data_IF_988898285774
#
_entry.id   IF_988898285774
#
_cell.length_a   1.000
_cell.length_b   1.000
_cell.length_c   1.000
_cell.angle_alpha   90.00
_cell.angle_beta   90.00
_cell.angle_gamma   90.00
#
_symmetry.space_group_name_H-M   'P 1'
#
loop_
_entity.id
_entity.type
_entity.pdbx_description
1 polymer ?
#
# COMPACT_ATOMS: atom_id res chain seq x y z
N UNK A 1 41.74 32.14 41.64
CA UNK A 1 42.76 30.62 41.16
C UNK A 1 41.31 29.29 40.37
N UNK A 2 40.48 29.70 40.22
CA UNK A 2 38.89 28.99 39.74
C UNK A 2 38.34 28.71 38.32
N UNK A 3 38.88 29.09 37.30
CA UNK A 3 38.43 29.06 36.21
C UNK A 3 39.01 27.75 35.38
N UNK A 4 40.08 27.36 35.05
CA UNK A 4 40.43 26.79 34.27
C UNK A 4 39.68 25.12 34.51
N UNK A 5 38.97 24.96 35.19
CA UNK A 5 38.50 23.20 35.28
C UNK A 5 37.06 22.80 34.58
N UNK A 6 36.90 24.33 34.16
CA UNK A 6 35.50 24.22 33.18
C UNK A 6 35.63 24.25 31.78
N UNK A 7 36.81 25.00 31.26
CA UNK A 7 36.98 24.77 29.73
C UNK A 7 37.33 23.41 29.07
N UNK A 8 38.03 22.26 30.06
CA UNK A 8 38.33 21.13 29.42
C UNK A 8 37.47 20.40 29.51
N UNK A 9 36.67 20.50 30.03
CA UNK A 9 35.30 19.73 29.96
C UNK A 9 34.37 19.79 28.99
N UNK A 10 34.21 21.43 28.61
CA UNK A 10 33.34 21.90 27.51
C UNK A 10 33.77 21.37 26.60
N UNK A 11 35.11 21.70 25.83
CA UNK A 11 35.73 21.07 24.66
C UNK A 11 35.70 19.31 24.12
N UNK A 12 35.59 18.76 25.72
CA UNK A 12 35.47 17.24 25.49
C UNK A 12 34.25 16.75 25.07
N UNK A 13 33.14 17.28 25.71
CA UNK A 13 31.94 17.33 25.48
C UNK A 13 31.64 18.21 23.73
N UNK A 14 31.65 19.23 23.47
CA UNK A 14 32.28 19.61 22.14
C UNK A 14 32.82 18.39 21.10
N UNK A 15 34.02 17.97 21.25
CA UNK A 15 34.58 16.69 20.18
C UNK A 15 33.67 15.81 20.43
N UNK A 16 32.68 15.76 21.58
CA UNK A 16 31.75 14.62 21.51
C UNK A 16 30.57 14.98 20.67
N UNK A 17 29.95 15.66 20.94
CA UNK A 17 28.77 16.47 20.15
C UNK A 17 28.97 16.44 18.66
N UNK A 18 30.37 16.78 18.26
CA UNK A 18 30.76 17.18 16.70
C UNK A 18 30.86 15.45 16.28
N UNK A 19 31.41 14.46 16.98
CA UNK A 19 31.57 13.11 16.65
C UNK A 19 30.56 12.11 16.28
N UNK A 20 28.89 12.80 17.27
CA UNK A 20 28.09 12.20 16.92
C UNK A 20 27.47 12.89 16.31
N UNK A 21 26.92 13.71 15.77
CA UNK A 21 26.98 15.02 14.67
C UNK A 21 27.13 15.05 13.34
N UNK A 22 28.66 14.28 13.26
CA UNK A 22 29.69 14.31 11.70
C UNK A 22 29.89 12.92 11.33
N UNK A 23 29.31 12.24 11.89
CA UNK A 23 29.27 10.35 11.53
C UNK A 23 28.71 10.52 9.70
N UNK A 24 30.48 9.62 9.44
CA UNK A 24 29.96 9.49 8.01
C UNK A 24 28.82 8.79 7.76
N UNK A 25 28.29 9.14 6.48
CA UNK A 25 26.96 8.11 6.15
C UNK A 25 27.70 7.38 4.98
N UNK A 26 26.87 6.13 5.40
CA UNK A 26 26.92 5.14 3.65
C UNK A 26 26.31 5.23 2.25
N UNK A 27 27.01 4.81 1.25
CA UNK A 27 26.58 5.58 0.54
C UNK A 27 25.04 4.30 -0.09
N UNK A 28 23.94 5.26 -0.53
CA UNK A 28 22.53 4.27 -1.09
C UNK A 28 22.39 4.64 -2.30
N UNK A 29 23.12 5.08 -3.32
CA UNK A 29 23.17 5.17 -4.29
C UNK A 29 22.01 3.80 -5.34
N UNK A 30 21.54 3.86 -5.73
CA UNK A 30 20.82 3.08 -6.75
C UNK A 30 20.03 1.99 -5.88
N UNK A 31 20.49 1.75 -4.20
CA UNK A 31 19.40 0.90 -3.45
C UNK A 31 18.27 1.75 -2.93
N UNK A 32 17.99 2.93 -3.05
CA UNK A 32 17.01 3.66 -2.41
C UNK A 32 15.68 4.08 -3.79
N UNK A 33 14.49 4.38 -3.55
CA UNK A 33 14.15 5.74 -4.44
C UNK A 33 14.39 6.73 -4.00
N UNK A 34 14.43 7.67 -4.75
CA UNK A 34 15.05 9.22 -4.08
C UNK A 34 13.37 9.65 -3.69
N UNK A 35 13.13 10.48 -3.00
CA UNK A 35 11.99 10.99 -2.36
C UNK A 35 11.71 12.03 -3.02
N UNK A 36 10.96 11.83 -3.94
CA UNK A 36 10.35 13.53 -5.20
C UNK A 36 9.26 13.33 -4.94
N UNK A 37 8.00 14.58 -4.82
CA UNK A 37 6.68 14.81 -4.98
C UNK A 37 6.22 15.20 -6.35
N UNK A 38 5.13 15.18 -6.78
CA UNK A 38 4.79 15.66 -7.75
C UNK A 38 4.99 17.35 -8.03
N UNK A 39 5.04 17.41 -9.46
CA UNK A 39 5.55 18.85 -9.90
C UNK A 39 4.57 19.11 -10.70
N UNK A 40 3.54 20.47 -10.28
CA UNK A 40 2.58 21.20 -10.26
C UNK A 40 2.82 21.68 -11.67
N UNK A 41 4.11 22.15 -11.74
CA UNK A 41 4.70 23.36 -12.64
C UNK A 41 3.92 22.34 -13.97
N UNK A 42 3.97 20.96 -14.29
CA UNK A 42 3.55 20.56 -15.48
C UNK A 42 2.19 20.30 -15.79
N UNK A 43 1.33 21.09 -14.72
CA UNK A 43 -0.15 20.87 -14.68
C UNK A 43 -1.05 20.24 -14.12
N UNK A 44 -2.18 19.95 -13.41
CA UNK A 44 -2.85 19.59 -12.77
C UNK A 44 -3.07 17.98 -13.51
N UNK A 45 -2.73 16.80 -13.36
CA UNK A 45 -2.86 15.94 -14.00
C UNK A 45 -2.85 14.79 -12.53
N UNK A 46 -3.83 14.33 -12.56
CA UNK A 46 -4.45 13.37 -11.36
C UNK A 46 -3.82 12.13 -11.70
N UNK A 47 -3.83 11.52 -12.38
CA UNK A 47 -3.17 10.34 -12.63
C UNK A 47 -1.51 10.05 -12.20
N UNK A 48 -0.72 11.25 -12.78
CA UNK A 48 0.82 11.60 -12.54
C UNK A 48 0.62 11.46 -11.05
N UNK A 49 -0.25 12.50 -10.39
CA UNK A 49 0.13 13.01 -8.89
C UNK A 49 -0.22 11.89 -8.48
N UNK A 50 -1.35 10.82 -8.49
CA UNK A 50 -1.33 9.54 -7.69
C UNK A 50 -0.10 8.42 -8.03
N UNK A 51 0.68 8.79 -8.83
CA UNK A 51 1.61 7.82 -9.37
C UNK A 51 2.80 8.40 -8.59
N UNK A 52 2.85 9.67 -8.19
CA UNK A 52 4.53 10.18 -7.16
C UNK A 52 4.08 9.73 -6.38
N UNK A 53 3.05 9.29 -5.52
CA UNK A 53 2.57 8.88 -4.25
C UNK A 53 3.56 8.08 -3.46
N UNK A 54 3.98 7.12 -4.19
CA UNK A 54 5.21 5.83 -4.27
C UNK A 54 6.25 6.94 -4.02
N UNK A 55 6.84 7.77 -4.26
CA UNK A 55 7.74 8.69 -3.77
C UNK A 55 7.74 9.30 -3.25
N UNK A 56 6.25 9.88 -2.78
CA UNK A 56 6.40 10.83 -1.48
C UNK A 56 6.99 11.22 -0.61
N UNK A 57 6.60 9.62 0.15
CA UNK A 57 6.87 9.29 1.90
C UNK A 57 5.83 9.27 2.79
N UNK A 58 6.11 8.68 4.00
CA UNK A 58 5.43 8.57 4.59
C UNK A 58 4.16 8.11 4.54
N UNK A 59 2.70 8.15 4.64
CA UNK A 59 1.33 7.92 4.02
C UNK A 59 0.80 7.41 2.79
N UNK A 60 1.51 8.60 1.97
CA UNK A 60 1.59 8.50 0.40
C UNK A 60 2.26 7.26 0.00
N UNK A 61 3.41 6.79 0.44
CA UNK A 61 4.08 5.95 -0.08
C UNK A 61 3.51 4.45 0.42
N UNK A 62 2.41 4.35 1.41
CA UNK A 62 1.43 2.98 1.60
C UNK A 62 0.53 3.19 1.08
N UNK A 63 -0.49 3.96 0.33
CA UNK A 63 -1.31 4.35 -0.12
C UNK A 63 -0.83 3.94 -1.69
N UNK A 64 0.12 4.24 -2.29
CA UNK A 64 0.47 4.31 -3.27
C UNK A 64 1.35 2.63 -3.68
N UNK A 65 1.59 2.46 -2.51
CA UNK A 65 2.01 0.52 -2.49
C UNK A 65 0.77 0.15 -2.78
N UNK A 66 -0.32 0.15 -1.50
CA UNK A 66 -1.69 0.09 -1.60
C UNK A 66 -2.05 -0.46 -3.04
N UNK A 67 -2.27 0.86 -3.98
CA UNK A 67 -2.92 0.67 -5.51
C UNK A 67 -2.23 0.13 -6.17
N UNK A 68 -0.55 -0.40 -5.90
CA UNK A 68 -0.20 -1.22 -6.87
C UNK A 68 -0.21 -2.34 -6.53
N UNK A 69 -0.49 -2.92 -5.23
CA UNK A 69 -0.76 -4.56 -4.94
C UNK A 69 -2.35 -4.52 -5.21
N UNK A 70 -3.24 -3.83 -4.92
CA UNK A 70 -4.78 -3.72 -5.63
C UNK A 70 -4.45 -4.14 -7.02
N UNK A 71 -3.57 -3.70 -7.93
CA UNK A 71 -4.13 -3.84 -9.13
C UNK A 71 -3.31 -5.04 -9.58
N UNK A 72 -1.97 -5.58 -9.00
CA UNK A 72 -1.74 -6.94 -9.35
C UNK A 72 -2.83 -7.96 -8.76
N UNK A 73 -3.05 -7.62 -7.99
CA UNK A 73 -4.83 -8.75 -7.84
C UNK A 73 -5.40 -9.08 -8.50
N UNK A 74 -5.65 -7.55 -9.63
CA UNK A 74 -6.69 -7.96 -10.39
C UNK A 74 -6.22 -8.52 -11.87
N UNK A 75 -4.79 -8.10 -12.49
CA UNK A 75 -3.91 -8.93 -13.05
C UNK A 75 -3.49 -9.93 -13.04
N UNK A 76 -3.42 -10.73 -11.84
CA UNK A 76 -2.79 -11.84 -11.36
C UNK A 76 -3.63 -12.91 -12.26
N UNK A 77 -3.09 -14.27 -13.00
CA UNK A 77 -3.22 -15.30 -13.52
C UNK A 77 -2.56 -16.43 -13.13
N UNK A 78 -2.95 -17.71 -12.85
CA UNK A 78 -2.29 -18.51 -12.94
C UNK A 78 -1.26 -18.98 -13.88
N UNK A 79 -1.53 -18.55 -15.24
CA UNK A 79 -0.56 -18.52 -15.81
C UNK A 79 1.18 -17.47 -15.38
N UNK A 80 1.11 -16.72 -14.59
CA UNK A 80 1.89 -16.02 -14.00
C UNK A 80 3.01 -17.10 -13.29
N UNK A 81 2.59 -17.76 -12.74
CA UNK A 81 3.26 -19.01 -11.50
C UNK A 81 3.59 -19.97 -12.27
N UNK A 82 5.12 -20.20 -12.39
CA UNK A 82 5.68 -21.58 -12.56
C UNK A 82 4.69 -22.87 -12.89
N UNK A 83 4.92 -23.63 -13.39
CA UNK A 83 4.67 -25.40 -13.63
C UNK A 83 5.49 -25.72 -12.69
N UNK A 84 4.85 -26.35 -11.48
CA UNK A 84 5.70 -27.49 -10.58
C UNK A 84 5.51 -28.92 -10.73
N UNK A 85 6.10 -29.56 -10.21
CA UNK A 85 5.38 -31.31 -9.89
C UNK A 85 4.25 -31.43 -9.81
N UNK A 86 3.55 -30.65 -8.92
CA UNK A 86 2.69 -30.86 -8.04
C UNK A 86 1.41 -30.61 -8.64
N UNK A 87 1.26 -29.70 -10.24
CA UNK A 87 0.54 -29.44 -11.08
C UNK A 87 -0.19 -30.57 -11.38
N UNK A 88 -1.54 -30.78 -11.22
CA UNK A 88 -2.14 -31.93 -11.82
C UNK A 88 -3.52 -31.36 -12.62
N UNK A 89 -3.82 -32.42 -13.73
CA UNK A 89 -4.74 -32.79 -14.59
C UNK A 89 -5.05 -30.82 -15.43
N UNK A 90 -6.06 -30.23 -15.27
CA UNK A 90 -6.69 -29.23 -15.37
C UNK A 90 -5.76 -28.30 -15.33
N UNK A 91 -4.93 -27.87 -14.53
CA UNK A 91 -3.62 -27.23 -13.94
C UNK A 91 -2.68 -26.79 -15.14
N UNK A 92 -2.57 -28.12 -15.88
CA UNK A 92 -1.71 -28.04 -16.81
C UNK A 92 -1.80 -27.41 -18.00
N UNK A 93 -3.07 -26.82 -18.07
CA UNK A 93 -3.67 -26.43 -19.48
C UNK A 93 -3.80 -25.30 -19.96
N UNK A 94 -3.02 -24.41 -20.51
CA UNK A 94 -3.17 -23.07 -20.07
C UNK A 94 -4.15 -22.29 -20.52
N UNK A 95 -5.01 -22.75 -21.36
CA UNK A 95 -6.44 -22.05 -21.27
C UNK A 95 -7.13 -22.03 -20.00
N UNK A 96 -7.06 -22.87 -19.17
CA UNK A 96 -7.61 -22.77 -17.83
C UNK A 96 -6.57 -21.97 -17.20
N UNK A 97 -4.96 -22.06 -17.01
CA UNK A 97 -4.46 -21.09 -15.77
C UNK A 97 -4.56 -19.57 -16.27
N UNK A 98 -5.04 -19.49 -17.75
CA UNK A 98 -5.56 -17.82 -18.27
C UNK A 98 -6.42 -17.28 -17.74
N UNK A 99 -8.05 -18.53 -17.74
CA UNK A 99 -9.11 -18.30 -17.02
C UNK A 99 -8.67 -18.11 -15.42
N UNK A 100 -8.02 -18.56 -14.60
CA UNK A 100 -8.16 -18.43 -13.50
C UNK A 100 -7.54 -17.48 -13.12
N UNK A 101 -8.23 -16.66 -11.97
CA UNK A 101 -7.86 -15.11 -11.20
C UNK A 101 -8.03 -15.00 -9.99
N UNK A 102 -7.36 -14.00 -9.67
CA UNK A 102 -7.21 -14.06 -7.86
C UNK A 102 -8.41 -14.03 -7.49
N UNK A 103 -8.81 -14.62 -6.49
CA UNK A 103 -9.87 -14.64 -5.53
C UNK A 103 -9.71 -13.52 -4.35
N UNK A 104 -10.53 -12.06 -4.74
CA UNK A 104 -10.00 -11.03 -3.86
C UNK A 104 -10.99 -10.89 -2.54
N UNK A 105 -10.66 -11.01 -1.67
CA UNK A 105 -11.62 -10.19 -0.52
C UNK A 105 -11.69 -9.18 0.04
N UNK A 106 -12.77 -8.75 0.57
CA UNK A 106 -13.08 -7.67 0.91
C UNK A 106 -13.72 -7.20 1.82
N UNK A 107 -12.76 -6.64 3.29
CA UNK A 107 -13.70 -6.83 4.10
C UNK A 107 -13.93 -5.07 4.99
N UNK A 108 -14.86 -4.65 5.07
CA UNK A 108 -14.98 -3.41 5.73
C UNK A 108 -16.03 -3.31 7.36
N UNK A 109 -15.64 -2.26 7.73
CA UNK A 109 -16.55 -2.08 9.33
C UNK A 109 -17.72 -1.38 9.04
N UNK A 110 -18.64 -1.46 9.88
CA UNK A 110 -19.82 -0.96 9.80
C UNK A 110 -20.02 0.43 9.25
N UNK A 111 -19.55 1.15 10.42
CA UNK A 111 -19.18 2.54 9.44
C UNK A 111 -18.95 3.01 8.28
N UNK A 112 -17.87 2.39 7.53
CA UNK A 112 -18.09 2.38 6.10
C UNK A 112 -18.95 2.31 5.01
N UNK A 113 -20.33 1.63 5.62
CA UNK A 113 -21.39 1.12 4.80
C UNK A 113 -22.51 2.70 5.21
N UNK A 114 -22.46 2.98 6.64
CA UNK A 114 -22.94 4.19 6.85
C UNK A 114 -22.74 5.84 6.41
N UNK A 115 -21.30 5.11 5.90
CA UNK A 115 -20.97 6.78 5.04
C UNK A 115 -21.30 6.36 3.57
N UNK A 116 -20.61 7.19 2.85
CA UNK A 116 -20.11 7.71 1.64
C UNK A 116 -19.59 6.40 0.25
N UNK A 117 -18.62 6.03 1.22
CA UNK A 117 -18.37 5.25 0.81
C UNK A 117 -18.68 3.74 0.36
N UNK A 118 -20.27 3.76 0.55
CA UNK A 118 -21.21 2.59 -0.16
C UNK A 118 -20.89 2.81 -0.94
N UNK A 119 -21.09 3.27 -1.51
CA UNK A 119 -21.57 3.80 -3.18
C UNK A 119 -20.10 3.39 -3.85
N UNK A 120 -18.42 3.57 -3.60
CA UNK A 120 -17.65 2.51 -4.15
C UNK A 120 -18.13 1.10 -3.65
N UNK A 121 -18.04 1.03 -2.76
CA UNK A 121 -18.31 -1.06 -2.08
C UNK A 121 -19.56 -1.55 -3.11
N UNK A 122 -20.44 -0.77 -3.42
CA UNK A 122 -21.61 -1.00 -4.18
C UNK A 122 -20.81 -1.24 -5.93
N UNK A 123 -20.57 -0.51 -6.35
CA UNK A 123 -19.48 -0.44 -7.38
C UNK A 123 -18.70 -1.50 -7.82
N UNK A 124 -17.88 -1.97 -6.63
CA UNK A 124 -17.23 -3.16 -6.64
C UNK A 124 -18.04 -4.78 -6.64
N UNK A 125 -18.89 -4.40 -5.96
CA UNK A 125 -19.83 -5.67 -5.93
C UNK A 125 -20.26 -5.85 -6.68
N UNK A 126 -21.45 -4.60 -7.81
CA UNK A 126 -21.87 -5.51 -8.79
C UNK A 126 -21.12 -5.49 -10.12
N UNK A 127 -19.80 -5.00 -10.31
CA UNK A 127 -19.11 -5.25 -11.48
C UNK A 127 -18.10 -6.88 -11.17
N UNK A 128 -18.28 -7.41 -10.25
CA UNK A 128 -18.06 -8.65 -9.24
C UNK A 128 -16.66 -8.56 -9.69
N UNK A 129 -15.74 -7.02 -8.85
CA UNK A 129 -14.10 -7.30 -8.94
C UNK A 129 -14.18 -8.01 -7.55
N UNK A 130 -14.24 -8.81 -6.93
CA UNK A 130 -14.60 -9.39 -5.70
C UNK A 130 -15.32 -10.52 -5.52
N UNK A 131 -14.80 -11.30 -4.81
CA UNK A 131 -15.21 -13.04 -5.01
C UNK A 131 -15.83 -12.91 -3.50
N UNK A 132 -15.52 -12.80 -2.35
CA UNK A 132 -16.30 -13.15 -0.91
C UNK A 132 -16.15 -11.84 0.17
N UNK A 133 -17.31 -11.49 0.28
CA UNK A 133 -17.92 -10.23 1.24
C UNK A 133 -17.76 -10.84 2.64
N UNK A 134 -16.75 -10.51 3.67
CA UNK A 134 -16.88 -10.87 4.70
C UNK A 134 -17.09 -9.18 5.60
N UNK A 135 -18.65 -9.77 5.78
CA UNK A 135 -19.07 -8.58 6.66
C UNK A 135 -18.96 -8.51 8.63
N UNK A 136 -18.52 -7.87 9.20
CA UNK A 136 -18.62 -7.80 10.98
C UNK A 136 -20.08 -7.69 10.93
N UNK A 137 -21.09 -8.29 11.27
CA UNK A 137 -22.31 -8.23 11.82
C UNK A 137 -22.53 -7.45 13.69
N UNK A 138 -22.32 -6.16 13.13
CA UNK A 138 -23.24 -5.82 14.63
C UNK A 138 -23.46 -4.40 14.37
N UNK A 139 -24.04 -3.87 12.94
CA UNK A 139 -25.00 -2.99 12.95
C UNK A 139 -25.73 -2.77 11.57
N UNK A 140 -25.58 -4.05 10.70
CA UNK A 140 -26.83 -3.87 10.05
C UNK A 140 -28.18 -3.86 9.92
N UNK A 141 -28.80 -4.75 10.79
CA UNK A 141 -30.05 -5.22 11.19
C UNK A 141 -31.41 -3.79 11.28
N UNK A 142 -30.77 -2.81 11.57
CA UNK A 142 -31.87 -1.46 11.70
C UNK A 142 -32.32 -1.00 10.80
N UNK A 143 -31.25 -0.73 9.54
CA UNK A 143 -31.83 -0.06 8.22
C UNK A 143 -31.32 -0.53 7.14
N UNK A 144 -32.34 -0.45 6.27
CA UNK A 144 -32.07 -0.78 4.42
C UNK A 144 -31.09 -1.77 3.92
N UNK A 145 -31.98 -3.29 3.65
CA UNK A 145 -31.45 -4.24 2.93
C UNK A 145 -33.13 -5.01 2.73
N UNK A 146 -33.69 -4.90 1.58
CA UNK A 146 -34.38 -6.03 0.76
C UNK A 146 -33.85 -5.81 -0.63
N UNK A 147 -32.93 -6.98 -0.62
CA UNK A 147 -32.24 -7.29 -2.24
C UNK A 147 -32.34 -9.01 -1.84
N UNK A 148 -33.02 -9.63 -2.63
CA UNK A 148 -33.28 -10.70 -3.69
C UNK A 148 -33.09 -12.31 -3.00
N UNK A 149 -34.53 -12.49 -2.96
CA UNK A 149 -34.63 -13.85 -3.15
C UNK A 149 -34.13 -14.30 -4.88
N UNK A 150 -34.10 -16.08 -4.99
CA UNK A 150 -33.34 -16.00 -6.04
C UNK A 150 -33.90 -16.08 -7.58
#
# INVERSE_FOLDING_TARGET
>A
MGEEKGKGKEEEVLASVHSIVFKESENLDGKCVKIEGYDFNLGVNYPLLLKSMVATGFQASNLGDAIQVVNQMLDWRLSDEPITDECSGQELILENRKCVTCKVFLGFTSNLISSGVRDTVRFLLQHRMYQILNLRPCAFYSNSLPLCQP
#
